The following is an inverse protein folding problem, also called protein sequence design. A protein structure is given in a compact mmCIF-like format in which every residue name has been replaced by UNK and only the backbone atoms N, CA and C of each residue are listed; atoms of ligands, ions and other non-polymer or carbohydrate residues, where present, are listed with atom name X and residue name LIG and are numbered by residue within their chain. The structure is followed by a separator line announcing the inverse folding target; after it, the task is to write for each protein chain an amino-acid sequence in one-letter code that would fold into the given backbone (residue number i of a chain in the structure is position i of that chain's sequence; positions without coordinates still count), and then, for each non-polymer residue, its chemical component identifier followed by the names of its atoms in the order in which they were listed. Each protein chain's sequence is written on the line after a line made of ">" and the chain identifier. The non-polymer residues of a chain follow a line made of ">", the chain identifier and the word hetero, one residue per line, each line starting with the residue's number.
data_IF_955612280575
#
_entry.id   IF_955612280575
#
_cell.length_a   1.000
_cell.length_b   1.000
_cell.length_c   1.000
_cell.angle_alpha   90.00
_cell.angle_beta   90.00
_cell.angle_gamma   90.00
#
_symmetry.space_group_name_H-M   'P 1'
#
loop_
_entity.id
_entity.type
_entity.pdbx_description
1 polymer ?
#
# COMPACT_ATOMS: atom_id res chain seq x y z
N UNK A 1 -10.44 -13.73 2.64
CA UNK A 1 -9.92 -12.26 3.09
C UNK A 1 -8.51 -12.18 3.93
N UNK A 2 -7.71 -11.18 3.72
CA UNK A 2 -6.42 -11.13 3.62
C UNK A 2 -6.02 -10.85 4.97
N UNK A 3 -5.15 -10.95 6.19
CA UNK A 3 -4.94 -10.54 7.57
C UNK A 3 -4.60 -8.97 7.42
N UNK A 4 -3.82 -8.28 6.28
CA UNK A 4 -3.43 -7.01 6.27
C UNK A 4 -4.81 -6.06 5.56
N UNK A 5 -5.66 -7.27 5.37
CA UNK A 5 -6.72 -5.86 4.39
C UNK A 5 -8.04 -5.83 5.16
N UNK A 6 -7.80 -6.93 6.47
CA UNK A 6 -8.71 -6.79 8.03
C UNK A 6 -8.23 -5.15 8.66
N UNK A 7 -6.80 -5.67 8.59
CA UNK A 7 -6.38 -4.03 9.58
C UNK A 7 -6.21 -2.89 8.93
N UNK A 8 -6.28 -2.94 7.25
CA UNK A 8 -6.61 -1.40 6.84
C UNK A 8 -8.19 -1.36 7.10
N UNK A 9 -9.33 -2.15 7.44
CA UNK A 9 -10.27 -1.91 7.65
C UNK A 9 -10.70 -1.58 9.27
N UNK A 10 -10.07 -2.26 9.82
CA UNK A 10 -10.01 -1.76 11.25
C UNK A 10 -9.28 -0.24 11.19
N UNK A 11 -8.50 0.00 11.34
CA UNK A 11 -7.79 1.48 11.35
C UNK A 11 -7.97 2.72 10.85
N UNK A 12 -8.95 2.21 9.36
CA UNK A 12 -9.64 3.20 8.67
C UNK A 12 -11.26 4.08 10.00
N UNK A 13 -11.75 2.64 10.47
CA UNK A 13 -13.06 3.06 10.92
C UNK A 13 -12.22 4.00 12.31
N UNK A 14 -11.26 3.32 12.82
CA UNK A 14 -10.00 3.89 14.34
C UNK A 14 -10.40 5.27 13.52
N UNK A 15 -9.42 5.68 12.66
CA UNK A 15 -9.71 6.69 12.32
C UNK A 15 -10.36 7.90 11.95
N UNK A 16 -11.84 7.64 11.39
CA UNK A 16 -12.96 8.21 11.19
C UNK A 16 -13.73 8.49 12.76
N UNK A 17 -13.63 7.62 13.53
CA UNK A 17 -14.24 7.85 14.99
C UNK A 17 -13.02 9.09 15.96
N UNK A 18 -12.07 8.63 15.83
CA UNK A 18 -10.65 9.86 16.13
C UNK A 18 -10.77 11.36 15.80
N UNK A 19 -11.72 11.17 14.26
CA UNK A 19 -12.03 12.74 14.00
C UNK A 19 -12.69 13.22 14.12
N UNK A 20 -14.11 12.39 14.43
CA UNK A 20 -15.70 12.63 15.27
C UNK A 20 -15.26 12.54 16.66
N UNK A 21 -13.75 13.14 17.27
CA UNK A 21 -13.54 13.34 18.46
C UNK A 21 -13.67 12.08 19.30
N UNK A 22 -13.83 11.04 19.28
CA UNK A 22 -14.16 9.86 19.86
C UNK A 22 -12.83 8.88 20.21
N UNK A 23 -12.91 8.19 21.06
CA UNK A 23 -11.55 7.74 21.47
C UNK A 23 -11.92 5.96 21.36
N UNK A 24 -10.69 5.58 20.24
CA UNK A 24 -11.12 4.03 20.02
C UNK A 24 -9.99 3.41 21.22
N UNK A 25 -10.35 2.51 21.58
CA UNK A 25 -9.51 1.50 21.70
C UNK A 25 -8.88 0.44 21.10
N UNK A 26 -7.66 0.19 20.97
CA UNK A 26 -7.25 -0.50 19.44
C UNK A 26 -6.12 -1.14 20.79
N UNK A 27 -6.78 -2.82 20.97
CA UNK A 27 -6.10 -3.85 22.27
C UNK A 27 -5.70 -3.01 23.33
N UNK A 28 -5.00 -2.67 23.22
CA UNK A 28 -4.79 -2.19 25.14
C UNK A 28 -4.17 -1.00 24.92
N UNK A 29 -3.89 0.03 23.72
CA UNK A 29 -4.15 1.57 23.51
C UNK A 29 -5.13 2.26 23.06
N UNK A 30 -5.54 3.41 23.84
CA UNK A 30 -6.43 4.03 23.40
C UNK A 30 -6.10 5.46 22.48
N UNK A 31 -6.77 5.41 21.39
CA UNK A 31 -6.36 6.15 19.86
C UNK A 31 -7.22 7.57 20.14
N UNK A 32 -6.94 8.91 20.05
CA UNK A 32 -7.37 10.02 20.01
C UNK A 32 -7.25 10.53 18.55
N UNK A 33 -7.75 12.08 19.23
CA UNK A 33 -7.29 12.78 17.71
C UNK A 33 -6.13 13.13 17.92
N UNK A 34 -5.22 13.12 19.11
CA UNK A 34 -4.08 13.82 19.18
C UNK A 34 -3.05 12.16 18.01
N UNK A 35 -3.54 11.25 18.26
CA UNK A 35 -3.06 9.78 17.45
C UNK A 35 -3.37 9.96 16.12
N UNK A 36 -3.98 10.73 15.47
CA UNK A 36 -4.85 10.73 14.13
C UNK A 36 -3.15 10.67 12.98
N UNK A 37 -1.98 11.45 13.62
CA UNK A 37 -1.14 11.17 12.57
C UNK A 37 -0.19 9.80 12.80
N UNK A 38 -0.19 9.07 13.82
CA UNK A 38 0.19 7.97 13.83
C UNK A 38 -0.58 6.76 13.26
N UNK A 39 -2.29 6.64 13.23
CA UNK A 39 -3.09 6.15 12.60
C UNK A 39 -2.74 6.03 10.84
N UNK A 40 -2.50 7.30 10.63
CA UNK A 40 -2.27 7.51 9.38
C UNK A 40 -1.00 7.13 8.72
N UNK A 41 -0.03 6.62 9.59
CA UNK A 41 1.23 6.28 9.04
C UNK A 41 0.96 4.81 9.43
N UNK A 42 0.38 4.33 10.31
CA UNK A 42 0.14 2.65 10.75
C UNK A 42 -0.43 2.28 9.06
N UNK A 43 -1.69 3.19 8.68
CA UNK A 43 -2.34 2.54 7.70
C UNK A 43 -1.94 2.92 6.22
N UNK A 44 -0.71 3.36 6.22
CA UNK A 44 0.65 3.47 4.40
C UNK A 44 0.60 2.28 5.15
N UNK A 45 1.44 1.47 6.22
CA UNK A 45 2.11 0.57 6.08
C UNK A 45 1.51 -0.68 6.10
N UNK A 46 0.60 -0.90 6.28
CA UNK A 46 -0.61 -1.76 6.31
C UNK A 46 -1.20 -1.91 4.97
N UNK A 47 -1.59 -0.94 4.03
CA UNK A 47 -2.17 -0.79 3.01
C UNK A 47 -1.18 -1.30 2.01
N UNK A 48 0.67 -1.25 2.01
CA UNK A 48 1.72 -1.19 1.54
C UNK A 48 2.12 -2.98 1.89
N UNK A 49 1.65 -4.01 2.91
CA UNK A 49 1.68 -5.15 2.88
C UNK A 49 -0.14 -5.75 2.24
N UNK A 50 -0.96 -5.39 2.14
CA UNK A 50 -2.13 -5.52 1.25
C UNK A 50 -2.01 -5.65 0.16
N UNK A 51 -1.11 -4.24 -0.49
CA UNK A 51 -1.19 -4.67 -1.96
C UNK A 51 0.34 -5.80 -2.04
N UNK A 52 0.96 -6.05 -1.21
CA UNK A 52 1.79 -6.96 -1.13
C UNK A 52 1.58 -8.35 -1.03
N UNK A 53 1.04 -8.59 -0.45
CA UNK A 53 -0.28 -10.25 -0.34
C UNK A 53 -0.84 -10.04 -1.27
N UNK A 54 -1.40 -9.10 -2.46
CA UNK A 54 -1.88 -9.10 -2.96
C UNK A 54 -1.46 -9.59 -4.74
N UNK A 55 -0.38 -9.13 -4.70
CA UNK A 55 0.51 -9.13 -5.55
C UNK A 55 1.29 -10.72 -5.37
N UNK A 56 1.74 -11.31 -4.30
CA UNK A 56 2.10 -12.56 -3.80
C UNK A 56 0.83 -14.03 -3.73
N UNK A 57 0.21 -13.16 -3.66
CA UNK A 57 -1.97 -14.19 -3.92
C UNK A 57 -1.99 -14.33 -5.36
N UNK A 58 -1.48 -13.57 -6.66
CA UNK A 58 -1.34 -13.07 -7.78
C UNK A 58 -0.11 -14.01 -8.61
N UNK A 59 0.96 -14.43 -7.86
CA UNK A 59 1.73 -15.21 -8.13
C UNK A 59 3.02 -13.86 -8.45
N UNK A 60 3.07 -13.33 -8.06
CA UNK A 60 4.19 -12.46 -8.23
C UNK A 60 5.00 -11.76 -6.67
N UNK A 61 6.07 -12.15 -6.84
CA UNK A 61 7.23 -11.80 -5.76
C UNK A 61 7.15 -10.69 -4.96
N UNK A 62 6.94 -10.46 -3.93
CA UNK A 62 6.98 -9.12 -3.47
C UNK A 62 8.66 -8.88 -3.14
N UNK A 63 8.85 -7.61 -3.56
CA UNK A 63 10.19 -7.35 -3.84
C UNK A 63 11.10 -7.25 -5.09
N UNK A 64 10.07 -7.89 -6.01
CA UNK A 64 10.87 -7.88 -7.23
C UNK A 64 10.04 -6.35 -7.78
N UNK A 65 10.42 -5.47 -7.50
CA UNK A 65 10.77 -4.39 -8.59
C UNK A 65 10.46 -5.30 -10.42
N UNK A 66 9.25 -5.35 -10.74
CA UNK A 66 9.14 -6.00 -12.10
C UNK A 66 9.17 -4.69 -12.56
N UNK A 67 10.36 -3.97 -12.89
CA UNK A 67 10.14 -2.54 -13.39
C UNK A 67 9.97 -3.09 -14.87
N UNK A 68 8.46 -2.54 -15.44
CA UNK A 68 7.83 -2.99 -15.98
C UNK A 68 8.56 -1.81 -17.27
N UNK A 69 9.47 -2.42 -18.40
CA UNK A 69 9.92 -1.70 -19.34
C UNK A 69 9.23 -1.74 -20.77
N UNK A 70 8.07 -2.00 -20.43
CA UNK A 70 7.17 -2.17 -21.52
C UNK A 70 6.53 -0.77 -21.93
N UNK A 71 7.45 -0.10 -22.29
CA UNK A 71 7.35 1.51 -22.07
C UNK A 71 8.35 2.75 -23.17
N UNK A 72 8.18 2.24 -24.56
CA UNK A 72 8.12 2.73 -25.56
C UNK A 72 9.46 3.71 -25.30
N UNK A 73 10.14 3.04 -26.61
CA UNK A 73 11.47 3.93 -27.03
C UNK A 73 11.05 2.99 -28.95
N UNK A 74 10.20 3.35 -29.99
CA UNK A 74 10.09 4.89 -30.60
C UNK A 74 10.55 4.11 -31.98
N UNK A 75 10.05 4.17 -33.05
CA UNK A 75 10.48 4.07 -34.14
C UNK A 75 11.03 5.13 -34.61
N UNK A 76 12.05 5.08 -35.16
CA UNK A 76 13.02 5.77 -36.10
C UNK A 76 14.30 4.80 -36.88
N UNK A 77 13.89 4.02 -38.11
CA UNK A 77 14.64 4.08 -38.86
C UNK A 77 15.80 4.62 -38.89
N UNK A 78 16.65 3.60 -39.52
CA UNK A 78 18.34 3.59 -39.85
C UNK A 78 19.43 3.50 -39.27
N UNK A 79 19.81 2.04 -39.23
CA UNK A 79 20.71 1.39 -38.94
C UNK A 79 21.19 0.83 -40.43
N UNK A 80 21.77 1.28 -41.52
CA UNK A 80 22.90 0.40 -42.19
C UNK A 80 24.50 0.52 -41.91
N UNK A 81 25.06 -0.48 -42.58
CA UNK A 81 26.63 -0.57 -42.24
C UNK A 81 26.56 -2.24 -41.68
N UNK A 82 26.82 -3.14 -42.58
CA UNK A 82 26.81 -3.86 -42.38
C UNK A 82 28.16 -4.34 -43.94
N UNK A 83 29.61 -4.58 -43.73
CA UNK A 83 30.04 -4.10 -44.93
C UNK A 83 30.21 -5.32 -46.24
#
# INVERSE_FOLDING_TARGET
>A
MSFATDQVALLKSAYTRVLEGQSVRLGERVLTLADASWISSELDKWLRKASNEAVAAAGGTPGVVIADFSGRSGGCEGQGWIE
#
